data_IF_538749917615
#
_entry.id   IF_538749917615
#
_cell.length_a   1.000
_cell.length_b   1.000
_cell.length_c   1.000
_cell.angle_alpha   90.00
_cell.angle_beta   90.00
_cell.angle_gamma   90.00
#
_symmetry.space_group_name_H-M   'P 1'
#
loop_
_entity.id
_entity.type
_entity.pdbx_description
1 polymer ?
#
# COMPACT_ATOMS: atom_id res chain seq x y z
N UNK A 1 -19.63 -34.98 5.88
CA UNK A 1 -19.00 -34.32 4.70
C UNK A 1 -19.08 -32.85 5.29
N UNK A 2 -17.84 -32.04 5.70
CA UNK A 2 -17.53 -31.10 6.27
C UNK A 2 -17.24 -29.74 5.37
N UNK A 3 -18.35 -28.82 5.76
CA UNK A 3 -18.07 -27.45 4.64
C UNK A 3 -16.92 -26.99 5.46
N UNK A 4 -16.68 -26.13 3.92
CA UNK A 4 -15.41 -25.38 4.52
C UNK A 4 -15.85 -23.74 5.05
N UNK A 5 -15.61 -23.91 6.16
CA UNK A 5 -15.65 -22.35 6.82
C UNK A 5 -14.72 -21.56 6.46
N UNK A 6 -15.00 -20.42 5.60
CA UNK A 6 -13.94 -19.20 4.89
C UNK A 6 -13.47 -18.65 6.45
N UNK A 7 -12.82 -18.59 6.92
CA UNK A 7 -12.31 -18.06 8.11
C UNK A 7 -12.12 -15.98 7.90
N UNK A 8 -12.97 -15.83 8.30
CA UNK A 8 -12.89 -13.90 8.35
C UNK A 8 -11.65 -13.43 8.94
N UNK A 9 -10.62 -13.12 8.20
CA UNK A 9 -9.65 -12.43 8.55
C UNK A 9 -10.32 -11.12 9.12
N UNK A 10 -10.48 -11.20 10.60
CA UNK A 10 -10.80 -9.30 11.50
C UNK A 10 -9.31 -9.12 11.05
N UNK A 11 -8.69 -7.97 10.43
CA UNK A 11 -7.42 -7.34 10.44
C UNK A 11 -8.17 -6.56 11.92
N UNK A 12 -7.64 -6.55 13.01
CA UNK A 12 -7.03 -5.85 14.38
C UNK A 12 -6.39 -3.93 14.02
N UNK A 13 -5.29 -4.63 13.34
CA UNK A 13 -5.07 -3.20 13.11
C UNK A 13 -4.85 -2.77 11.99
N UNK A 14 -5.53 -1.37 11.57
CA UNK A 14 -4.64 -1.04 10.18
C UNK A 14 -6.55 -0.17 9.75
N UNK A 15 -5.91 0.53 9.05
CA UNK A 15 -7.28 1.09 7.94
C UNK A 15 -7.93 0.29 6.71
N UNK A 16 -9.15 -0.57 7.17
CA UNK A 16 -9.79 -1.19 5.73
C UNK A 16 -9.99 0.11 4.64
N UNK A 17 -10.23 -0.55 3.22
CA UNK A 17 -10.83 0.46 2.17
C UNK A 17 -11.45 1.38 1.89
N UNK A 18 -13.04 0.52 3.08
CA UNK A 18 -14.23 1.45 3.01
C UNK A 18 -14.12 2.57 3.91
N UNK A 19 -12.91 2.85 4.71
CA UNK A 19 -12.51 3.62 6.46
C UNK A 19 -12.10 4.27 5.22
N UNK A 20 -10.91 4.65 4.64
CA UNK A 20 -9.81 5.14 3.35
C UNK A 20 -11.02 6.16 2.73
N UNK A 21 -11.97 5.37 2.17
CA UNK A 21 -12.97 5.71 1.05
C UNK A 21 -13.88 6.91 1.39
N UNK A 22 -14.03 6.31 2.91
CA UNK A 22 -15.13 7.58 3.94
C UNK A 22 -14.32 8.77 3.66
N UNK A 23 -12.86 8.46 4.13
CA UNK A 23 -12.02 9.57 4.55
C UNK A 23 -11.93 10.57 3.63
N UNK A 24 -11.63 9.82 1.90
CA UNK A 24 -11.38 10.71 1.14
C UNK A 24 -12.94 11.60 0.42
N UNK A 25 -13.76 10.73 0.81
CA UNK A 25 -15.42 11.36 0.52
C UNK A 25 -15.10 12.82 1.37
N UNK A 26 -14.60 12.94 2.76
CA UNK A 26 -14.82 13.83 3.63
C UNK A 26 -14.14 15.01 2.93
N UNK A 27 -12.85 14.84 2.71
CA UNK A 27 -11.90 15.58 1.71
C UNK A 27 -12.61 16.26 0.34
N UNK A 28 -14.05 15.57 -0.33
CA UNK A 28 -14.22 15.95 -0.98
C UNK A 28 -14.31 15.17 -2.23
N UNK A 29 -13.39 13.80 -2.06
CA UNK A 29 -12.80 13.31 -3.32
C UNK A 29 -13.80 12.31 -3.52
N UNK A 30 -14.48 11.62 -5.07
CA UNK A 30 -15.36 10.62 -5.49
C UNK A 30 -14.62 9.33 -5.26
N UNK A 31 -14.63 8.99 -4.05
CA UNK A 31 -13.78 7.34 -3.94
C UNK A 31 -14.90 6.53 -3.22
N UNK A 32 -14.79 5.39 -4.00
CA UNK A 32 -15.23 4.30 -3.17
C UNK A 32 -14.40 2.97 -2.64
N UNK A 33 -14.78 1.85 -2.04
CA UNK A 33 -13.69 1.26 -1.55
C UNK A 33 -12.76 0.77 -2.57
N UNK A 34 -13.55 -0.01 -3.84
CA UNK A 34 -12.80 -0.60 -5.09
C UNK A 34 -11.94 0.53 -5.28
N UNK A 35 -12.12 1.61 -5.47
CA UNK A 35 -10.94 2.57 -6.24
C UNK A 35 -9.49 3.33 -5.13
N UNK A 36 -10.08 3.30 -3.68
CA UNK A 36 -9.39 3.76 -3.02
C UNK A 36 -8.13 1.86 -3.08
N UNK A 37 -8.93 0.40 -3.32
CA UNK A 37 -8.20 -0.55 -3.05
C UNK A 37 -7.16 -0.33 -4.59
N UNK A 38 -7.87 -0.13 -5.49
CA UNK A 38 -7.37 0.16 -7.42
C UNK A 38 -6.09 1.21 -6.86
N UNK A 39 -5.77 2.59 -6.42
CA UNK A 39 -5.27 3.29 -6.20
C UNK A 39 -4.00 3.18 -5.30
N UNK A 40 -4.56 2.26 -4.29
CA UNK A 40 -3.27 2.05 -3.41
C UNK A 40 -2.46 1.00 -4.29
N UNK A 41 -2.88 0.00 -4.69
CA UNK A 41 -2.11 -1.19 -5.37
C UNK A 41 -1.31 -0.77 -6.51
N UNK A 42 -2.08 0.55 -6.95
CA UNK A 42 -1.23 0.87 -8.60
C UNK A 42 -0.12 1.84 -7.81
N UNK A 43 -0.55 2.85 -6.91
CA UNK A 43 0.77 3.14 -5.95
C UNK A 43 1.68 2.31 -6.13
N UNK A 44 1.42 1.28 -5.07
CA UNK A 44 2.60 0.60 -4.44
C UNK A 44 3.37 -0.13 -5.76
N UNK A 45 2.46 -0.28 -6.59
CA UNK A 45 3.09 -1.15 -8.20
C UNK A 45 4.66 -0.09 -8.76
N UNK A 46 4.22 1.22 -8.28
CA UNK A 46 5.03 2.21 -9.03
C UNK A 46 6.02 2.22 -8.21
N UNK A 47 5.65 2.29 -7.28
CA UNK A 47 6.67 2.93 -5.95
C UNK A 47 8.02 1.62 -6.11
N UNK A 48 7.45 -0.10 -5.77
CA UNK A 48 8.39 -1.09 -6.19
C UNK A 48 9.33 -1.25 -7.26
N UNK A 49 8.45 -0.82 -8.37
CA UNK A 49 8.94 -0.77 -9.74
C UNK A 49 9.78 0.41 -9.75
N UNK A 50 10.10 1.51 -9.13
CA UNK A 50 10.95 2.62 -9.22
C UNK A 50 12.41 2.27 -8.07
N UNK A 51 11.53 1.81 -6.99
CA UNK A 51 12.61 0.80 -5.82
C UNK A 51 13.41 0.13 -6.96
N UNK A 52 13.25 -1.42 -7.28
CA UNK A 52 13.77 -2.21 -8.38
C UNK A 52 14.72 -1.49 -9.09
N UNK A 53 14.23 -0.70 -9.81
CA UNK A 53 15.11 0.14 -10.96
C UNK A 53 16.17 1.29 -10.34
N UNK A 54 15.44 1.64 -9.42
CA UNK A 54 17.38 2.26 -8.45
C UNK A 54 18.13 1.33 -7.76
N UNK A 55 17.81 0.43 -7.49
CA UNK A 55 18.62 -0.81 -6.55
C UNK A 55 19.50 -1.90 -7.67
N UNK A 56 19.26 -1.41 -9.07
CA UNK A 56 19.74 -2.21 -10.35
C UNK A 56 19.24 -3.67 -9.93
N UNK A 57 18.01 -4.24 -9.81
CA UNK A 57 17.24 -5.03 -10.05
C UNK A 57 15.79 -4.93 -10.18
N UNK A 58 16.24 -4.89 -11.87
CA UNK A 58 15.05 -4.95 -12.83
C UNK A 58 13.85 -6.35 -12.42
N UNK A 59 12.62 -5.78 -11.86
CA UNK A 59 11.42 -6.47 -11.98
C UNK A 59 10.51 -6.37 -12.53
N UNK A 60 10.02 -6.78 -13.52
CA UNK A 60 8.89 -6.90 -14.70
C UNK A 60 7.65 -6.14 -13.76
N UNK A 61 6.44 -6.01 -15.09
CA UNK A 61 5.18 -5.55 -14.00
C UNK A 61 4.42 -6.29 -13.57
N UNK A 62 4.64 -7.29 -13.99
CA UNK A 62 3.80 -8.65 -13.59
C UNK A 62 4.18 -9.29 -12.61
N UNK A 63 5.32 -9.32 -12.17
CA UNK A 63 6.25 -9.13 -10.73
C UNK A 63 5.92 -8.41 -9.98
N UNK A 64 6.02 -6.67 -10.15
CA UNK A 64 5.89 -5.70 -9.05
C UNK A 64 3.94 -6.14 -8.53
N UNK A 65 2.80 -6.17 -9.69
CA UNK A 65 1.72 -6.87 -9.59
C UNK A 65 1.77 -7.50 -8.75
N UNK A 66 2.43 -8.83 -8.85
CA UNK A 66 2.35 -10.75 -8.09
C UNK A 66 2.64 -9.79 -6.38
N UNK A 67 4.09 -9.34 -6.40
CA UNK A 67 3.93 -8.79 -4.97
C UNK A 67 3.68 -7.66 -4.51
N UNK A 68 3.03 -6.94 -4.69
CA UNK A 68 1.81 -6.06 -4.21
C UNK A 68 0.51 -6.69 -3.87
N UNK A 69 0.70 -8.32 -4.34
CA UNK A 69 -0.40 -9.06 -3.60
C UNK A 69 -0.25 -9.81 -2.31
N UNK A 70 1.01 -9.51 -1.93
CA UNK A 70 1.60 -10.20 -0.86
C UNK A 70 1.31 -9.43 0.77
N UNK A 71 0.58 -9.50 1.94
CA UNK A 71 0.69 -8.88 2.65
C UNK A 71 1.94 -8.84 3.18
N UNK A 72 2.98 -9.29 3.33
CA UNK A 72 4.26 -9.02 3.67
C UNK A 72 4.92 -7.86 3.32
N UNK A 73 4.31 -7.65 1.58
CA UNK A 73 5.01 -6.47 1.42
C UNK A 73 4.18 -5.43 1.90
N UNK A 74 2.94 -4.75 1.99
CA UNK A 74 2.35 -4.28 2.64
C UNK A 74 3.08 -3.70 3.97
N UNK A 75 2.86 -4.90 5.05
CA UNK A 75 3.40 -3.93 6.25
C UNK A 75 4.99 -4.17 5.66
N UNK A 76 5.70 -4.25 5.12
CA UNK A 76 6.89 -3.35 4.88
C UNK A 76 7.28 -2.05 4.29
N UNK A 77 6.56 -1.88 3.44
CA UNK A 77 5.66 -0.81 2.63
C UNK A 77 5.35 0.42 4.20
N UNK A 78 4.58 -0.08 4.96
CA UNK A 78 3.96 0.21 6.32
C UNK A 78 5.27 1.01 6.97
N UNK A 79 6.24 0.39 7.08
CA UNK A 79 7.60 0.13 8.03
C UNK A 79 8.42 1.07 7.56
N UNK A 80 8.53 1.16 5.79
CA UNK A 80 9.81 2.12 5.56
C UNK A 80 9.16 2.96 5.27
N UNK A 81 7.86 3.83 4.93
CA UNK A 81 7.51 4.42 4.49
C UNK A 81 7.31 6.33 5.17
N UNK A 82 7.74 5.47 6.72
CA UNK A 82 7.95 6.43 7.45
C UNK A 82 8.95 6.69 8.17
N UNK A 83 10.24 6.61 7.83
CA UNK A 83 11.74 6.45 7.88
C UNK A 83 11.96 7.27 6.98
N UNK A 84 11.27 7.65 5.80
CA UNK A 84 11.60 8.09 4.69
C UNK A 84 10.89 9.44 5.09
N UNK A 85 9.49 9.14 5.17
CA UNK A 85 8.83 10.93 6.24
C UNK A 85 10.03 11.75 6.40
N UNK A 86 10.23 10.80 7.93
CA UNK A 86 11.16 11.60 8.94
C UNK A 86 12.56 12.21 8.54
N UNK A 87 13.49 11.25 7.16
CA UNK A 87 14.50 11.83 6.48
C UNK A 87 14.34 13.52 5.82
N UNK A 88 12.82 13.14 4.80
CA UNK A 88 12.84 14.05 4.90
C UNK A 88 12.41 15.31 5.54
N UNK A 89 11.63 15.40 6.60
CA UNK A 89 11.39 16.58 7.49
C UNK A 89 13.14 16.78 8.10
N UNK A 90 13.90 16.09 8.30
CA UNK A 90 15.06 16.47 8.83
C UNK A 90 16.26 17.40 7.47
N UNK A 91 15.99 16.20 6.77
CA UNK A 91 16.71 17.61 5.20
C UNK A 91 15.87 19.00 4.74
N UNK A 92 14.43 19.25 5.05
CA UNK A 92 14.11 20.42 5.06
C UNK A 92 14.26 21.53 6.01
N UNK A 93 14.62 20.54 7.45
CA UNK A 93 15.16 21.36 8.58
C UNK A 93 16.71 22.19 8.56
N UNK A 94 17.29 21.65 7.69
CA UNK A 94 18.57 21.63 7.81
C UNK A 94 18.85 22.78 6.06
N UNK A 95 17.83 23.08 5.48
CA UNK A 95 17.73 24.45 4.58
C UNK A 95 17.06 25.60 4.91
#
# INVERSE_FOLDING_TARGET
MSASTGKYITIEEGEDFRSIATKMKSLGSKMNHATARNVTLLGMQKFLGNLARELNCPVDDETCKRLTQQQHIHELIGEILPLICDDMKEAKEKQ
#
